data_IF_842251285233
#
_entry.id   IF_842251285233
#
_cell.length_a   1.000
_cell.length_b   1.000
_cell.length_c   1.000
_cell.angle_alpha   90.00
_cell.angle_beta   90.00
_cell.angle_gamma   90.00
#
_symmetry.space_group_name_H-M   'P 1'
#
loop_
_entity.id
_entity.type
_entity.pdbx_description
1 polymer ?
#
# COMPACT_ATOMS: atom_id res chain seq x y z
N UNK A 1 18.91 8.52 -12.81
CA UNK A 1 19.73 9.29 -11.43
C UNK A 1 21.08 8.98 -12.15
N UNK A 2 21.30 10.87 -12.07
CA UNK A 2 23.32 10.62 -12.40
C UNK A 2 24.17 10.99 -10.78
N UNK A 3 24.94 10.57 -10.92
CA UNK A 3 25.86 10.97 -9.45
C UNK A 3 26.03 12.53 -9.80
N UNK A 4 26.14 13.09 -8.62
CA UNK A 4 27.14 14.14 -8.99
C UNK A 4 28.64 14.09 -8.26
N UNK A 5 29.14 13.27 -7.42
CA UNK A 5 30.37 12.53 -7.02
C UNK A 5 30.61 11.38 -7.53
N UNK A 6 32.05 11.71 -7.26
CA UNK A 6 32.91 10.87 -8.29
C UNK A 6 32.76 9.75 -7.32
N UNK A 7 31.61 9.06 -6.69
CA UNK A 7 31.55 7.77 -6.53
C UNK A 7 30.83 6.84 -7.26
N UNK A 8 31.61 5.67 -7.39
CA UNK A 8 30.77 4.97 -9.10
C UNK A 8 29.50 4.19 -8.19
N UNK A 9 28.90 3.91 -6.89
CA UNK A 9 27.82 3.90 -6.60
C UNK A 9 27.29 4.96 -6.46
N UNK A 10 26.23 5.47 -7.31
CA UNK A 10 25.27 6.32 -7.51
C UNK A 10 23.76 6.33 -6.56
N UNK A 11 23.76 5.61 -5.86
CA UNK A 11 22.74 5.65 -4.66
C UNK A 11 23.39 6.17 -3.33
N UNK A 12 24.96 6.35 -3.72
CA UNK A 12 25.39 7.15 -2.28
C UNK A 12 26.05 8.23 -3.03
N UNK A 13 25.72 9.04 -1.81
CA UNK A 13 25.79 10.63 -1.67
C UNK A 13 24.83 11.46 -3.05
N UNK A 14 25.24 12.86 -2.95
CA UNK A 14 24.83 13.48 -4.20
C UNK A 14 24.12 13.31 -5.38
N UNK A 15 22.61 13.17 -6.25
CA UNK A 15 22.71 12.47 -7.21
C UNK A 15 21.41 13.65 -8.05
N UNK A 16 21.33 13.46 -9.21
CA UNK A 16 20.36 14.29 -9.99
C UNK A 16 19.40 13.08 -9.91
N UNK A 17 18.23 13.29 -9.98
CA UNK A 17 17.44 12.28 -10.34
C UNK A 17 16.08 13.22 -11.30
N UNK A 18 16.06 12.78 -12.62
CA UNK A 18 15.44 13.19 -13.47
C UNK A 18 13.89 12.27 -14.05
N UNK A 19 12.76 12.27 -14.13
CA UNK A 19 11.88 11.45 -14.61
C UNK A 19 12.15 11.64 -16.23
N UNK A 20 11.74 10.77 -16.52
CA UNK A 20 11.98 10.67 -18.44
C UNK A 20 11.04 10.07 -18.86
N UNK A 21 10.38 9.58 -20.14
CA UNK A 21 9.74 9.22 -20.59
C UNK A 21 9.83 8.09 -20.87
N UNK A 22 8.45 7.05 -20.32
CA UNK A 22 8.22 5.77 -20.29
C UNK A 22 8.40 5.63 -22.16
N UNK A 23 9.43 4.60 -22.97
CA UNK A 23 9.31 4.69 -23.80
C UNK A 23 8.94 3.11 -24.06
N UNK A 24 8.62 2.15 -25.34
CA UNK A 24 7.83 1.09 -25.19
C UNK A 24 8.75 0.29 -24.95
N UNK A 25 10.08 0.24 -25.39
CA UNK A 25 11.32 -0.48 -24.59
C UNK A 25 11.07 -0.62 -23.09
N UNK A 26 11.27 0.16 -22.40
CA UNK A 26 11.47 0.18 -20.91
C UNK A 26 9.88 -0.35 -19.93
N UNK A 27 8.79 -0.25 -21.51
CA UNK A 27 7.09 -1.01 -21.00
C UNK A 27 7.65 -2.15 -20.93
N UNK A 28 8.26 -2.88 -22.86
CA UNK A 28 8.87 -4.33 -22.78
C UNK A 28 9.33 -4.74 -21.51
N UNK A 29 10.47 -4.18 -20.97
CA UNK A 29 11.18 -4.70 -19.81
C UNK A 29 10.24 -5.10 -18.35
N UNK A 30 9.39 -3.99 -17.99
CA UNK A 30 8.69 -4.27 -16.89
C UNK A 30 7.31 -4.96 -17.38
N UNK A 31 6.82 -5.46 -18.47
CA UNK A 31 5.94 -5.95 -18.95
C UNK A 31 6.58 -7.80 -18.98
N UNK A 32 7.60 -7.85 -19.39
CA UNK A 32 8.28 -9.08 -19.25
C UNK A 32 8.46 -9.64 -17.98
N UNK A 33 9.18 -8.55 -17.58
CA UNK A 33 9.34 -8.93 -15.58
C UNK A 33 8.27 -9.09 -14.88
N UNK A 34 7.28 -8.83 -15.08
CA UNK A 34 5.78 -8.69 -14.10
C UNK A 34 5.47 -10.33 -14.30
N UNK A 35 5.73 -11.39 -15.76
CA UNK A 35 5.03 -12.61 -15.75
C UNK A 35 5.65 -13.65 -14.69
N UNK A 36 6.78 -12.84 -13.79
CA UNK A 36 7.44 -14.04 -12.93
C UNK A 36 6.63 -14.48 -11.58
N UNK A 37 7.23 -15.45 -11.50
CA UNK A 37 6.41 -15.97 -9.97
C UNK A 37 4.89 -16.13 -10.16
N UNK A 38 4.19 -15.96 -11.54
CA UNK A 38 2.98 -16.30 -11.18
C UNK A 38 2.06 -14.90 -11.66
N UNK A 39 2.58 -13.71 -11.66
CA UNK A 39 2.68 -12.26 -12.09
C UNK A 39 2.65 -11.60 -10.55
N UNK A 40 3.32 -10.24 -11.11
CA UNK A 40 4.35 -9.03 -9.63
C UNK A 40 3.00 -7.92 -10.33
N UNK A 41 2.44 -7.57 -9.43
CA UNK A 41 1.83 -6.15 -9.58
C UNK A 41 2.06 -5.03 -9.27
N UNK A 42 3.27 -5.09 -8.89
CA UNK A 42 4.39 -3.74 -8.55
C UNK A 42 5.39 -4.50 -8.74
N UNK A 43 6.53 -3.41 -9.28
CA UNK A 43 7.89 -3.86 -9.59
C UNK A 43 8.43 -2.93 -10.05
N UNK A 44 9.95 -2.78 -10.01
CA UNK A 44 11.00 -2.05 -10.94
C UNK A 44 12.34 -2.16 -11.48
N UNK A 45 12.47 -1.94 -12.71
CA UNK A 45 13.34 -2.76 -13.26
C UNK A 45 14.31 -1.90 -13.45
N UNK A 46 15.77 -2.15 -12.48
CA UNK A 46 16.82 -1.56 -12.41
C UNK A 46 17.96 -1.57 -13.60
N UNK A 47 18.33 -0.26 -14.20
CA UNK A 47 19.21 -0.20 -15.46
C UNK A 47 20.21 1.07 -15.53
N UNK A 48 21.34 0.40 -15.40
CA UNK A 48 22.99 1.13 -15.90
C UNK A 48 22.85 1.51 -17.48
N UNK A 49 22.86 2.93 -17.59
CA UNK A 49 23.30 3.43 -18.82
C UNK A 49 24.80 3.97 -18.85
N UNK A 50 25.77 3.19 -19.55
CA UNK A 50 27.27 3.66 -20.22
C UNK A 50 27.20 4.73 -20.65
N UNK A 51 28.52 5.28 -20.67
CA UNK A 51 28.93 6.62 -21.17
C UNK A 51 28.67 6.41 -22.70
N UNK A 52 28.62 4.94 -23.66
CA UNK A 52 28.42 4.81 -24.62
C UNK A 52 27.15 4.58 -25.16
N UNK A 53 26.14 4.97 -23.75
CA UNK A 53 24.94 4.94 -24.33
C UNK A 53 23.64 3.40 -24.10
N UNK A 54 24.73 2.60 -24.31
CA UNK A 54 24.54 1.22 -24.18
C UNK A 54 23.79 1.11 -22.28
N UNK A 55 22.79 -0.06 -21.94
CA UNK A 55 21.88 0.06 -21.34
C UNK A 55 22.20 -1.65 -20.15
N UNK A 56 22.12 -1.56 -19.12
CA UNK A 56 22.22 -3.05 -18.50
C UNK A 56 21.33 -3.45 -17.71
N UNK A 57 20.39 -4.28 -17.85
CA UNK A 57 19.42 -4.22 -16.47
C UNK A 57 21.03 -4.98 -15.22
N UNK A 58 20.05 -4.51 -14.15
CA UNK A 58 21.00 -5.00 -13.22
C UNK A 58 19.93 -5.52 -12.30
N UNK A 59 19.20 -5.13 -11.81
CA UNK A 59 18.07 -5.63 -10.69
C UNK A 59 16.64 -5.61 -11.25
N UNK A 60 15.73 -6.97 -10.62
CA UNK A 60 14.05 -6.56 -10.87
C UNK A 60 13.50 -6.57 -9.23
N UNK A 61 13.35 -5.63 -8.95
CA UNK A 61 12.42 -5.37 -7.34
C UNK A 61 11.11 -5.62 -7.65
N UNK A 62 10.44 -6.28 -6.66
CA UNK A 62 9.15 -6.61 -6.15
C UNK A 62 8.47 -5.25 -5.36
N UNK A 63 7.72 -5.93 -4.54
CA UNK A 63 6.88 -4.47 -3.77
C UNK A 63 7.90 -4.00 -2.75
N UNK A 64 9.13 -4.18 -2.50
CA UNK A 64 10.18 -3.55 -1.69
C UNK A 64 10.74 -2.13 -2.38
N UNK A 65 9.95 -1.67 -3.08
CA UNK A 65 10.62 -0.37 -4.00
C UNK A 65 10.90 0.97 -3.05
N UNK A 66 12.02 1.35 -3.28
CA UNK A 66 12.02 3.13 -2.90
C UNK A 66 11.01 4.23 -3.32
N UNK A 67 9.70 4.59 -2.94
CA UNK A 67 9.35 5.67 -3.57
C UNK A 67 9.96 7.15 -3.44
N UNK A 68 10.13 7.49 -4.61
CA UNK A 68 10.74 8.91 -5.08
C UNK A 68 9.83 9.67 -4.36
N UNK A 69 10.44 11.10 -3.34
CA UNK A 69 9.73 12.10 -2.87
C UNK A 69 8.57 12.80 -3.55
N UNK A 70 8.99 12.99 -4.89
CA UNK A 70 8.71 14.21 -5.74
C UNK A 70 6.86 13.35 -5.92
N UNK A 71 7.11 12.28 -6.22
CA UNK A 71 5.91 11.03 -6.73
C UNK A 71 5.14 10.61 -5.75
N UNK A 72 5.76 10.40 -4.77
CA UNK A 72 4.99 9.86 -3.55
C UNK A 72 4.00 9.77 -2.92
N UNK A 73 3.28 10.74 -3.07
CA UNK A 73 1.45 10.90 -2.56
C UNK A 73 1.21 10.06 -3.55
N UNK A 74 1.29 10.37 -4.78
CA UNK A 74 0.73 9.89 -6.29
C UNK A 74 0.38 8.05 -6.00
N UNK A 75 2.13 7.49 -5.53
CA UNK A 75 2.73 6.65 -5.80
C UNK A 75 1.54 5.50 -4.81
N UNK A 76 1.45 6.31 -3.39
CA UNK A 76 0.92 5.98 -2.78
C UNK A 76 -0.64 5.61 -3.10
N UNK A 77 -1.15 6.60 -3.49
CA UNK A 77 -2.09 6.37 -3.83
C UNK A 77 -3.01 5.76 -4.85
N UNK A 78 -1.67 5.43 -6.07
CA UNK A 78 -1.88 3.69 -6.91
C UNK A 78 -1.58 2.99 -6.52
N UNK A 79 -1.23 2.56 -5.12
CA UNK A 79 -0.84 1.48 -4.39
C UNK A 79 -1.83 0.91 -3.91
N UNK A 80 -3.12 2.02 -3.12
CA UNK A 80 -3.65 1.85 -2.24
C UNK A 80 -4.87 1.19 -3.13
N UNK A 81 -5.30 2.03 -4.09
CA UNK A 81 -6.33 2.23 -5.21
C UNK A 81 -5.93 0.80 -5.73
N UNK A 82 -4.97 -0.03 -5.91
CA UNK A 82 -4.61 -1.43 -6.82
C UNK A 82 -5.18 -2.53 -5.81
N UNK A 83 -4.55 -2.40 -4.35
CA UNK A 83 -4.91 -2.89 -2.97
C UNK A 83 -6.41 -3.61 -3.00
N UNK A 84 -6.93 -1.87 -2.80
CA UNK A 84 -8.69 -2.39 -2.87
C UNK A 84 -9.10 -2.97 -3.92
N UNK A 85 -8.78 -2.93 -5.40
CA UNK A 85 -9.29 -3.62 -6.26
C UNK A 85 -8.79 -5.16 -6.14
N UNK A 86 -7.45 -5.42 -5.79
CA UNK A 86 -7.25 -6.54 -5.58
C UNK A 86 -7.88 -7.96 -4.28
N UNK A 87 -8.35 -6.72 -3.20
CA UNK A 87 -9.17 -7.05 -2.31
C UNK A 87 -10.21 -7.45 -2.59
N UNK A 88 -11.26 -6.91 -3.35
CA UNK A 88 -12.48 -6.80 -4.27
C UNK A 88 -12.59 -8.10 -4.50
N UNK A 89 -11.56 -7.74 -5.64
CA UNK A 89 -11.40 -9.36 -6.38
C UNK A 89 -11.75 -10.81 -5.85
N UNK A 90 -11.05 -10.84 -4.47
CA UNK A 90 -10.34 -12.03 -3.82
C UNK A 90 -11.63 -11.81 -2.85
N UNK A 91 -12.14 -11.17 -2.48
CA UNK A 91 -13.13 -11.38 -1.19
C UNK A 91 -14.10 -10.48 -1.64
N UNK A 92 -14.96 -10.67 -2.70
CA UNK A 92 -16.21 -9.81 -2.80
C UNK A 92 -17.45 -9.88 -1.77
N UNK A 93 -17.41 -8.90 -1.08
CA UNK A 93 -18.29 -8.29 -0.33
C UNK A 93 -19.86 -9.49 -0.05
N UNK A 94 -19.69 -10.38 0.81
CA UNK A 94 -21.15 -10.87 1.31
C UNK A 94 -22.23 -10.23 0.97
N UNK A 95 -22.35 -8.62 1.00
CA UNK A 95 -23.61 -8.29 1.12
C UNK A 95 -24.00 -8.16 -0.78
N UNK A 96 -22.84 -8.04 -1.43
CA UNK A 96 -23.36 -7.45 -2.72
C UNK A 96 -24.22 -9.22 -3.27
N UNK A 97 -23.16 -9.99 -2.75
CA UNK A 97 -23.87 -11.90 -2.65
C UNK A 97 -25.52 -11.96 -2.16
N UNK A 98 -25.85 -11.04 -1.56
CA UNK A 98 -27.09 -10.63 -0.35
C UNK A 98 -27.90 -9.59 -1.76
N UNK A 99 -27.28 -9.02 -2.55
CA UNK A 99 -28.30 -7.77 -2.90
C UNK A 99 -29.12 -8.96 -4.03
N UNK A 100 -28.65 -10.30 -4.12
CA UNK A 100 -29.59 -11.21 -5.59
C UNK A 100 -31.04 -11.50 -4.52
N UNK A 101 -30.49 -12.07 -3.34
CA UNK A 101 -31.75 -12.25 -2.18
C UNK A 101 -32.05 -11.52 -0.82
N UNK A 102 -33.43 -10.83 -1.34
CA UNK A 102 -34.06 -9.55 -0.27
C UNK A 102 -33.78 -9.87 0.73
N UNK A 103 -32.53 -9.43 1.65
CA UNK A 103 -32.06 -9.57 2.82
C UNK A 103 -32.83 -8.38 3.56
N UNK A 104 -33.53 -8.89 4.79
CA UNK A 104 -34.66 -8.06 5.62
C UNK A 104 -34.15 -6.63 5.98
N UNK A 105 -34.79 -5.65 5.77
CA UNK A 105 -33.57 -4.13 6.57
C UNK A 105 -33.17 -4.49 7.69
N UNK A 106 -33.56 -5.00 8.39
CA UNK A 106 -33.16 -5.45 9.82
C UNK A 106 -31.79 -5.71 9.98
N UNK A 107 -31.01 -6.55 9.22
CA UNK A 107 -30.17 -6.91 8.81
C UNK A 107 -28.90 -6.45 8.56
N UNK A 108 -29.50 -5.00 7.54
CA UNK A 108 -28.48 -4.29 6.96
C UNK A 108 -28.21 -3.11 8.21
N UNK A 109 -29.08 -2.65 8.70
CA UNK A 109 -29.27 -2.06 10.31
C UNK A 109 -27.67 -2.53 10.68
N UNK A 110 -28.13 -4.00 11.43
CA UNK A 110 -27.41 -3.75 12.29
C UNK A 110 -25.50 -4.18 11.84
N UNK A 111 -25.49 -5.03 10.51
CA UNK A 111 -24.52 -4.93 10.19
C UNK A 111 -23.19 -3.14 10.39
N UNK A 112 -24.12 -2.22 9.90
CA UNK A 112 -23.33 -0.76 10.31
C UNK A 112 -23.09 -0.25 11.25
N UNK A 113 -23.70 -1.03 12.32
CA UNK A 113 -23.56 -0.85 13.68
C UNK A 113 -22.61 -1.17 13.90
N UNK A 114 -21.71 -2.55 13.61
CA UNK A 114 -20.48 -2.96 13.89
C UNK A 114 -19.10 -2.72 13.83
N UNK A 115 -19.62 -1.79 12.10
CA UNK A 115 -18.71 -0.84 11.96
C UNK A 115 -18.86 0.55 12.18
N UNK A 116 -18.01 0.89 13.84
CA UNK A 116 -18.21 1.84 14.76
C UNK A 116 -17.20 2.98 14.16
N UNK A 117 -18.08 4.14 14.09
CA UNK A 117 -17.47 5.18 13.35
C UNK A 117 -16.59 5.86 14.89
N UNK A 118 -15.32 6.24 14.66
CA UNK A 118 -14.60 6.69 15.91
C UNK A 118 -14.62 7.98 16.80
N UNK A 119 -15.40 8.74 16.70
CA UNK A 119 -16.09 9.71 17.18
C UNK A 119 -17.61 9.67 17.28
N UNK A 120 -17.66 9.10 19.01
CA UNK A 120 -18.48 9.42 19.70
C UNK A 120 -18.08 9.52 21.33
N UNK A 121 -17.58 10.62 21.76
CA UNK A 121 -17.56 11.36 22.97
C UNK A 121 -18.88 10.47 23.76
N UNK A 122 -18.20 9.68 25.18
CA UNK A 122 -19.29 9.40 25.39
C UNK A 122 -19.24 9.96 26.33
N UNK A 123 -20.18 11.43 27.28
CA UNK A 123 -20.73 12.75 27.75
C UNK A 123 -20.60 11.53 29.22
N UNK A 124 -20.17 12.03 30.29
CA UNK A 124 -19.70 11.55 32.49
C UNK A 124 -20.27 12.22 32.63
N UNK A 125 -21.30 11.41 33.38
CA UNK A 125 -21.78 11.47 34.85
C UNK A 125 -21.63 10.82 35.44
N UNK A 126 -21.19 11.27 37.11
CA UNK A 126 -20.83 10.45 38.19
C UNK A 126 -21.48 9.46 38.88
N UNK A 127 -21.37 7.83 39.31
CA UNK A 127 -22.18 7.63 40.36
C UNK A 127 -21.50 5.90 40.83
N UNK A 128 -21.33 5.43 41.62
CA UNK A 128 -20.62 4.65 41.65
C UNK A 128 -20.03 3.20 41.85
N UNK A 129 -18.65 3.22 42.99
CA UNK A 129 -17.83 1.96 43.23
C UNK A 129 -18.53 0.85 43.14
N UNK A 130 -17.14 -0.19 42.99
CA UNK A 130 -16.90 -1.49 43.17
C UNK A 130 -17.49 -2.42 42.28
N UNK A 131 -16.12 -3.22 41.25
CA UNK A 131 -15.59 -4.60 42.20
C UNK A 131 -14.73 -4.99 40.55
N UNK A 132 -13.58 -5.05 41.44
CA UNK A 132 -12.48 -5.70 39.96
C UNK A 132 -12.96 -7.34 39.47
N UNK A 133 -13.02 -6.90 38.41
CA UNK A 133 -12.70 -8.46 37.54
C UNK A 133 -12.07 -7.94 36.22
N UNK A 134 -10.66 -8.83 36.83
CA UNK A 134 -9.77 -8.80 35.76
C UNK A 134 -10.01 -10.19 34.41
N UNK A 135 -10.50 -9.84 33.68
CA UNK A 135 -10.68 -10.18 32.01
C UNK A 135 -9.18 -9.90 30.71
N UNK A 136 -7.91 -10.13 31.27
CA UNK A 136 -6.85 -10.18 30.47
C UNK A 136 -7.14 -10.79 29.50
N UNK A 137 -7.91 -10.21 28.18
CA UNK A 137 -8.02 -10.20 26.56
C UNK A 137 -6.39 -10.07 25.86
N UNK A 138 -5.38 -11.20 25.78
CA UNK A 138 -4.79 -11.26 25.36
C UNK A 138 -4.86 -11.12 23.70
N UNK A 139 -4.76 -9.93 23.68
CA UNK A 139 -4.94 -9.26 22.14
C UNK A 139 -3.42 -8.53 21.79
N UNK A 140 -2.72 -8.98 21.34
CA UNK A 140 -1.48 -8.46 20.72
C UNK A 140 -1.89 -7.63 19.68
N UNK A 141 -1.83 -6.16 20.04
CA UNK A 141 -1.94 -4.80 19.52
C UNK A 141 -0.61 -4.43 19.26
N UNK A 142 0.29 -4.59 17.79
CA UNK A 142 1.14 -3.87 17.61
C UNK A 142 0.85 -2.69 16.42
N UNK A 143 0.34 -1.29 17.22
CA UNK A 143 0.05 -0.17 15.93
C UNK A 143 0.72 0.29 17.01
N UNK A 144 1.68 1.27 15.77
CA UNK A 144 2.06 2.58 16.30
C UNK A 144 1.26 3.81 15.86
N UNK A 145 0.85 4.17 17.46
CA UNK A 145 0.34 5.70 17.51
C UNK A 145 1.46 6.59 17.15
N UNK A 146 1.30 7.56 15.95
CA UNK A 146 1.72 8.38 15.71
C UNK A 146 0.81 9.96 16.59
N UNK A 147 0.75 10.37 17.48
CA UNK A 147 0.40 11.92 17.78
C UNK A 147 1.16 12.92 17.03
N UNK A 148 -0.08 13.16 16.76
CA UNK A 148 0.13 14.48 16.05
C UNK A 148 1.04 15.92 16.66
#
# INVERSE_FOLDING_TARGET
>A
RKSLSDNWKRNMGSAVVEEIQLTERYKLWADECAKMFGGLDILCVEAIQTGDGKEYIIEVIDTGIKLFSESRDEDIQRIADLTIKRLKEKYPSSLENMIGKTAPAALLSEALKVVGNPTSKASHSPGDSNSSSTTKLHGHFSGIILDN
#
